data_IF_314434757962
#
_entry.id   IF_314434757962
#
_cell.length_a   1.000
_cell.length_b   1.000
_cell.length_c   1.000
_cell.angle_alpha   90.00
_cell.angle_beta   90.00
_cell.angle_gamma   90.00
#
_symmetry.space_group_name_H-M   'P 1'
#
loop_
_entity.id
_entity.type
_entity.pdbx_description
1 polymer ?
#
# COMPACT_ATOMS: atom_id res chain seq x y z
N UNK A 1 14.28 54.61 4.85
CA UNK A 1 15.14 54.73 6.00
C UNK A 1 14.89 54.46 7.36
N UNK A 2 16.18 53.88 7.99
CA UNK A 2 16.03 53.25 9.17
C UNK A 2 16.23 54.02 10.14
N UNK A 3 16.05 54.04 11.36
CA UNK A 3 15.77 54.40 12.40
C UNK A 3 17.26 53.62 13.32
N UNK A 4 17.97 54.70 14.16
CA UNK A 4 18.94 53.98 15.32
C UNK A 4 18.43 52.89 15.95
N UNK A 5 18.10 51.82 16.53
CA UNK A 5 17.85 51.02 17.62
C UNK A 5 16.77 49.80 16.17
N UNK A 6 16.99 50.24 15.64
CA UNK A 6 16.03 49.48 14.10
C UNK A 6 16.84 48.19 14.02
N UNK A 7 16.42 46.32 13.94
CA UNK A 7 16.75 45.72 13.74
C UNK A 7 16.44 45.38 12.06
N UNK A 8 17.36 45.30 10.91
CA UNK A 8 17.50 45.37 9.47
C UNK A 8 18.14 43.96 9.33
N UNK A 9 17.94 44.19 8.02
CA UNK A 9 18.84 42.59 7.00
C UNK A 9 19.65 43.50 6.48
N UNK A 10 21.13 42.69 6.47
CA UNK A 10 22.19 43.10 5.58
C UNK A 10 22.08 41.90 4.71
N UNK A 11 22.09 42.50 3.54
CA UNK A 11 21.67 41.41 2.07
C UNK A 11 23.39 41.29 1.95
N UNK A 12 24.66 42.29 2.00
CA UNK A 12 25.72 41.76 1.49
C UNK A 12 26.45 40.37 2.39
N UNK A 13 25.88 40.70 3.67
CA UNK A 13 26.73 39.33 4.85
C UNK A 13 25.41 38.32 4.74
N UNK A 14 23.87 38.50 4.75
CA UNK A 14 22.91 37.70 4.59
C UNK A 14 22.73 37.55 6.14
N UNK A 15 23.01 38.55 7.08
CA UNK A 15 22.94 38.54 8.49
C UNK A 15 21.98 39.75 8.93
N UNK A 16 21.36 39.51 9.94
CA UNK A 16 20.38 40.42 11.18
C UNK A 16 21.60 40.88 11.70
N UNK A 17 21.06 42.40 11.38
CA UNK A 17 22.22 44.00 12.23
C UNK A 17 21.12 44.57 12.95
N UNK A 18 21.91 45.58 13.79
CA UNK A 18 20.83 46.40 14.59
C UNK A 18 21.94 47.38 14.18
N UNK A 19 20.83 48.68 13.88
CA UNK A 19 21.68 50.12 13.51
C UNK A 19 22.00 50.70 14.72
N UNK A 20 23.14 51.36 15.11
CA UNK A 20 23.72 51.62 16.17
C UNK A 20 23.87 53.41 16.12
N UNK A 21 24.23 53.23 14.34
CA UNK A 21 24.20 54.61 13.75
C UNK A 21 24.05 55.01 12.19
N UNK A 22 23.57 56.51 12.23
CA UNK A 22 24.09 56.80 10.74
C UNK A 22 24.81 57.63 10.33
N UNK A 23 25.25 58.11 8.82
CA UNK A 23 26.20 58.99 8.39
C UNK A 23 25.49 59.15 7.22
N UNK A 24 25.51 60.12 6.86
CA UNK A 24 25.23 61.29 5.71
C UNK A 24 26.08 62.09 5.00
N UNK A 25 26.89 61.63 3.96
CA UNK A 25 28.17 62.14 3.49
C UNK A 25 27.31 62.47 1.97
N UNK A 26 27.69 63.57 1.22
CA UNK A 26 27.26 64.10 -0.20
C UNK A 26 25.75 63.53 -1.04
N UNK A 27 24.94 63.00 0.23
CA UNK A 27 23.74 62.38 -0.28
C UNK A 27 23.32 60.95 -0.24
N UNK A 28 24.88 60.22 0.35
CA UNK A 28 25.26 59.07 -0.01
C UNK A 28 24.79 58.83 1.84
N UNK A 29 23.71 58.07 2.36
CA UNK A 29 23.42 57.43 3.52
C UNK A 29 24.29 56.35 3.69
N UNK A 30 24.76 56.13 4.59
CA UNK A 30 25.08 54.93 5.53
C UNK A 30 24.97 54.94 6.96
N UNK A 31 25.09 53.51 7.26
CA UNK A 31 24.51 53.11 8.70
C UNK A 31 25.88 52.00 9.32
N UNK A 32 26.11 52.74 10.41
CA UNK A 32 26.80 51.82 11.47
C UNK A 32 25.54 50.65 12.11
N UNK A 33 26.62 49.87 11.53
CA UNK A 33 25.03 48.17 12.49
C UNK A 33 25.88 47.32 13.23
N UNK A 34 25.51 46.79 14.27
CA UNK A 34 26.19 45.89 15.02
C UNK A 34 25.75 44.61 14.76
N UNK A 35 26.72 43.61 14.87
CA UNK A 35 26.36 42.32 14.41
C UNK A 35 26.02 41.69 16.12
N UNK A 36 25.33 40.77 16.62
CA UNK A 36 25.22 40.04 17.65
C UNK A 36 26.23 38.77 17.74
N UNK A 37 26.23 37.92 16.81
CA UNK A 37 27.08 36.72 16.48
C UNK A 37 28.60 37.18 16.66
N UNK A 38 29.09 37.83 16.28
CA UNK A 38 30.68 38.39 16.26
C UNK A 38 31.01 39.12 16.82
N UNK A 39 30.14 39.96 17.13
CA UNK A 39 30.03 41.21 18.24
C UNK A 39 30.74 42.46 17.72
N UNK A 40 30.96 42.06 16.20
CA UNK A 40 31.32 43.27 15.18
C UNK A 40 30.48 44.18 15.08
N UNK A 41 30.68 45.64 14.53
CA UNK A 41 30.40 47.06 13.91
C UNK A 41 31.08 46.97 12.92
N UNK A 42 30.44 47.61 11.73
CA UNK A 42 30.95 48.09 10.23
C UNK A 42 29.65 48.93 10.18
N UNK A 43 29.97 49.45 8.77
CA UNK A 43 29.32 50.36 7.56
C UNK A 43 29.06 49.54 6.90
N UNK A 44 27.45 50.04 6.41
CA UNK A 44 26.71 49.32 5.52
C UNK A 44 26.09 50.68 4.31
N UNK A 45 26.13 50.52 3.39
CA UNK A 45 25.02 51.57 2.18
C UNK A 45 23.68 51.10 2.79
N UNK A 46 22.90 52.05 2.43
CA UNK A 46 21.54 51.83 2.41
C UNK A 46 20.66 51.42 1.85
N UNK A 47 21.53 51.17 0.61
CA UNK A 47 20.99 50.21 -0.56
C UNK A 47 21.12 48.87 -0.21
N UNK A 48 22.14 48.37 0.70
CA UNK A 48 22.38 46.94 0.83
C UNK A 48 21.59 46.63 2.33
N UNK A 49 21.15 47.36 2.95
CA UNK A 49 20.00 47.43 4.03
C UNK A 49 18.35 47.24 3.63
N UNK A 50 17.76 45.55 3.99
CA UNK A 50 16.45 45.69 4.17
C UNK A 50 15.43 45.70 5.62
N UNK A 51 14.65 46.31 5.14
CA UNK A 51 13.66 45.54 6.42
C UNK A 51 13.47 44.32 6.64
N UNK A 52 13.45 44.08 7.97
CA UNK A 52 13.45 42.38 8.70
C UNK A 52 12.24 41.83 8.47
N UNK A 53 11.15 42.88 7.89
CA UNK A 53 9.82 42.73 7.86
C UNK A 53 9.74 42.77 6.03
N UNK A 54 10.94 42.71 5.62
CA UNK A 54 10.67 42.50 3.96
C UNK A 54 10.82 40.78 3.67
N UNK A 55 9.92 40.15 4.21
CA UNK A 55 9.36 38.75 4.16
C UNK A 55 10.93 37.93 4.14
N UNK A 56 10.63 37.24 5.50
CA UNK A 56 11.26 35.89 5.13
C UNK A 56 10.23 35.35 4.88
N UNK A 57 10.34 34.92 3.07
CA UNK A 57 9.56 34.60 1.78
C UNK A 57 9.88 33.66 1.83
N UNK A 58 9.68 32.95 2.88
CA UNK A 58 9.54 31.23 3.09
C UNK A 58 8.40 30.97 2.23
N UNK A 59 8.78 30.95 1.10
CA UNK A 59 7.87 31.02 -0.12
C UNK A 59 7.27 29.49 0.05
N UNK A 60 6.03 29.33 0.33
CA UNK A 60 5.03 28.55 0.52
C UNK A 60 5.44 27.27 -0.34
N UNK A 61 6.51 27.49 -1.31
CA UNK A 61 6.51 26.89 -2.33
C UNK A 61 8.09 25.98 -1.82
N UNK A 62 9.26 26.82 -1.08
CA UNK A 62 9.98 26.56 -0.97
C UNK A 62 9.67 25.10 0.21
N UNK A 63 9.16 25.62 1.02
CA UNK A 63 8.39 25.05 2.42
C UNK A 63 8.00 23.76 1.95
N UNK A 64 6.79 23.64 0.90
CA UNK A 64 6.67 22.76 0.31
C UNK A 64 7.53 21.79 0.02
N UNK A 65 8.11 22.28 -0.53
CA UNK A 65 9.54 21.37 -1.19
C UNK A 65 10.12 20.65 -0.10
N UNK A 66 10.48 21.92 0.62
CA UNK A 66 11.65 21.20 1.67
C UNK A 66 10.95 20.11 2.31
N UNK A 67 9.90 20.02 2.68
CA UNK A 67 9.01 18.93 3.62
C UNK A 67 8.71 17.74 2.12
N UNK A 68 8.81 18.54 0.99
CA UNK A 68 8.12 16.73 0.01
C UNK A 68 9.99 16.31 -0.30
N UNK A 69 10.93 17.00 0.01
CA UNK A 69 12.78 16.34 -0.70
C UNK A 69 12.87 15.22 0.87
N UNK A 70 12.17 16.28 2.01
CA UNK A 70 12.78 15.39 3.51
C UNK A 70 11.96 14.08 3.60
N UNK A 71 10.50 14.04 2.71
CA UNK A 71 9.80 12.93 2.80
C UNK A 71 10.33 11.99 2.33
N UNK A 72 10.63 12.35 0.22
CA UNK A 72 11.54 11.71 -0.31
C UNK A 72 12.17 10.85 0.23
N UNK A 73 13.69 11.58 0.57
CA UNK A 73 14.88 10.97 1.27
C UNK A 73 14.12 10.20 2.34
N UNK A 74 13.43 10.13 3.73
CA UNK A 74 13.32 9.20 4.43
C UNK A 74 12.18 7.93 4.09
N UNK A 75 11.32 8.37 2.94
CA UNK A 75 11.38 6.83 2.38
C UNK A 75 11.78 6.32 1.96
N UNK A 76 12.79 6.77 0.78
CA UNK A 76 14.35 6.41 0.19
C UNK A 76 15.06 5.56 1.36
N UNK A 77 14.66 5.60 1.91
CA UNK A 77 16.04 5.17 3.22
C UNK A 77 15.29 4.54 4.11
N UNK A 78 14.20 4.51 4.00
CA UNK A 78 13.29 3.25 4.68
C UNK A 78 13.24 2.31 3.80
N UNK A 79 13.39 2.13 2.13
CA UNK A 79 13.27 1.66 1.15
C UNK A 79 11.75 0.80 0.92
N UNK A 80 10.90 1.53 1.22
CA UNK A 80 9.63 1.76 1.18
C UNK A 80 9.03 2.75 -0.04
N UNK A 81 8.44 2.17 -1.01
CA UNK A 81 8.23 3.55 -1.86
C UNK A 81 6.74 3.98 -2.53
N UNK A 82 5.82 2.80 -1.52
CA UNK A 82 4.55 3.09 -2.13
C UNK A 82 3.80 4.09 -1.59
N UNK A 83 4.21 4.82 -0.24
CA UNK A 83 4.21 6.05 0.48
C UNK A 83 4.53 7.44 -0.08
N UNK A 84 5.45 7.12 -1.53
CA UNK A 84 5.56 8.09 -2.62
C UNK A 84 4.47 8.04 -3.78
N UNK A 85 3.12 8.62 -3.19
CA UNK A 85 2.06 8.39 -4.33
C UNK A 85 0.91 8.08 -3.88
N UNK A 86 0.74 7.38 -2.33
CA UNK A 86 -0.68 7.17 -2.05
C UNK A 86 -1.03 8.20 -1.36
N UNK A 87 -2.24 8.41 -1.37
CA UNK A 87 -3.22 9.64 -0.52
C UNK A 87 -3.50 9.08 0.68
N UNK A 88 -2.70 8.18 1.41
CA UNK A 88 -2.69 7.43 2.85
C UNK A 88 -1.09 7.51 3.68
N UNK A 89 -1.48 8.19 4.58
CA UNK A 89 -0.15 8.13 5.97
C UNK A 89 -0.60 6.72 6.08
N UNK A 90 0.29 5.50 6.05
CA UNK A 90 0.42 3.97 6.68
C UNK A 90 0.29 3.99 8.96
N UNK A 91 -0.27 3.44 9.14
CA UNK A 91 -0.11 3.16 10.29
C UNK A 91 0.91 2.23 10.70
N UNK A 92 1.89 1.99 11.90
CA UNK A 92 2.77 1.61 12.17
C UNK A 92 2.51 -0.32 11.95
N UNK A 93 1.57 -0.93 12.32
CA UNK A 93 1.33 -2.04 11.60
C UNK A 93 1.36 -2.75 10.48
N UNK A 94 0.86 -1.36 9.68
CA UNK A 94 0.28 -1.67 8.03
C UNK A 94 1.79 -1.40 7.71
N UNK A 95 2.74 -0.95 8.05
CA UNK A 95 4.21 -0.50 7.73
C UNK A 95 4.72 -1.84 8.08
N UNK A 96 4.84 -2.84 8.98
CA UNK A 96 5.39 -3.97 9.23
C UNK A 96 4.86 -5.36 8.64
N UNK A 97 3.78 -4.64 8.02
CA UNK A 97 2.91 -5.81 7.58
C UNK A 97 3.62 -5.87 6.09
N UNK A 98 3.54 -4.44 5.37
CA UNK A 98 4.10 -4.53 4.23
C UNK A 98 6.04 -4.69 4.14
N UNK A 99 7.04 -4.53 5.32
CA UNK A 99 8.29 -5.19 5.47
C UNK A 99 8.20 -6.28 5.51
N UNK A 100 7.16 -7.03 6.36
CA UNK A 100 7.34 -8.60 6.27
C UNK A 100 6.73 -8.94 5.19
N UNK A 101 6.07 -8.57 4.49
CA UNK A 101 5.55 -9.30 3.26
C UNK A 101 6.66 -8.94 1.76
N UNK A 102 7.65 -8.04 2.06
CA UNK A 102 8.75 -8.01 1.18
C UNK A 102 10.35 -8.25 1.67
N UNK A 103 10.08 -8.67 2.47
CA UNK A 103 11.46 -9.31 3.05
C UNK A 103 11.84 -10.93 2.60
N UNK A 104 10.70 -11.39 1.81
CA UNK A 104 11.05 -12.81 0.87
C UNK A 104 11.19 -12.52 -0.55
N UNK A 105 11.14 -13.64 -1.53
CA UNK A 105 11.70 -13.00 -2.66
C UNK A 105 9.90 -13.14 -3.71
N UNK A 106 9.03 -13.86 -2.71
CA UNK A 106 7.91 -14.37 -3.36
C UNK A 106 6.96 -13.56 -2.37
N UNK A 107 5.46 -13.02 -2.52
CA UNK A 107 5.23 -12.18 -1.77
C UNK A 107 3.60 -12.89 -1.44
N UNK A 108 3.81 -14.62 -0.90
CA UNK A 108 2.87 -15.09 -0.48
C UNK A 108 2.30 -15.43 0.87
N UNK A 109 1.27 -14.45 1.66
CA UNK A 109 0.97 -14.77 2.50
C UNK A 109 -0.37 -14.79 2.61
N UNK A 110 -0.86 -15.07 3.95
CA UNK A 110 -2.17 -14.45 4.99
C UNK A 110 -2.36 -13.49 5.78
N UNK A 111 -2.86 -12.62 5.50
CA UNK A 111 -2.82 -11.18 6.12
C UNK A 111 -4.48 -11.56 7.08
N UNK A 112 -4.03 -12.10 8.48
CA UNK A 112 -4.89 -12.59 9.45
C UNK A 112 -5.23 -11.67 10.32
N UNK A 113 -5.18 -10.21 10.16
CA UNK A 113 -5.37 -9.09 10.87
C UNK A 113 -7.18 -8.82 11.49
N UNK A 114 -6.84 -8.74 12.64
CA UNK A 114 -8.80 -8.58 13.31
C UNK A 114 -9.59 -7.36 12.10
N UNK A 115 -11.01 -7.80 12.46
CA UNK A 115 -11.70 -6.79 11.53
C UNK A 115 -11.94 -5.58 11.58
N UNK A 116 -11.94 -4.76 10.80
CA UNK A 116 -11.20 -2.88 11.04
C UNK A 116 -9.97 -2.86 11.29
N UNK A 117 -9.08 -3.23 10.82
CA UNK A 117 -7.40 -2.96 11.03
C UNK A 117 -7.03 -2.84 9.86
N UNK A 118 -7.60 -2.65 9.03
CA UNK A 118 -7.35 -1.87 7.71
C UNK A 118 -6.74 -3.55 6.40
N UNK A 119 -7.11 -4.27 6.61
CA UNK A 119 -6.15 -5.46 5.35
C UNK A 119 -5.89 -5.09 4.16
N UNK A 120 -7.21 -4.39 3.59
CA UNK A 120 -7.87 -3.85 2.39
C UNK A 120 -6.48 -2.90 2.04
N UNK A 121 -5.95 -1.98 3.17
CA UNK A 121 -5.05 -0.96 2.74
C UNK A 121 -3.34 -1.83 2.73
N UNK A 122 -3.71 -2.84 3.87
CA UNK A 122 -2.01 -3.46 3.72
C UNK A 122 -1.90 -4.35 2.74
N UNK A 123 -3.06 -4.90 2.10
CA UNK A 123 -2.76 -5.51 0.21
C UNK A 123 -2.74 -4.45 -0.68
N UNK A 124 -3.41 -3.14 -0.69
CA UNK A 124 -3.22 -1.96 -1.48
C UNK A 124 -1.66 -1.18 -1.20
N UNK A 125 -1.30 -1.28 0.08
CA UNK A 125 0.43 -0.84 0.48
C UNK A 125 1.04 -1.92 -0.87
N UNK A 126 1.01 -3.59 -0.23
CA UNK A 126 1.70 -4.56 -0.99
C UNK A 126 2.06 -4.53 -2.38
N UNK A 127 0.69 -4.30 -3.09
CA UNK A 127 0.51 -4.30 -3.94
C UNK A 127 1.03 -3.00 -5.12
N UNK A 128 0.90 -1.84 -4.43
CA UNK A 128 1.30 -0.85 -4.64
C UNK A 128 2.94 0.04 -4.60
N UNK A 129 3.87 -0.70 -3.69
CA UNK A 129 5.22 -1.42 -3.60
C UNK A 129 5.84 -1.64 -4.55
N UNK A 130 4.98 -3.23 -4.80
CA UNK A 130 5.18 -4.13 -5.76
C UNK A 130 5.42 -3.43 -7.51
N UNK A 131 3.84 -2.46 -7.64
CA UNK A 131 4.02 -2.19 -8.97
C UNK A 131 4.92 -0.77 -9.15
N UNK A 132 5.30 0.08 -8.15
CA UNK A 132 6.27 1.11 -7.81
C UNK A 132 7.62 0.23 -8.61
N UNK A 133 8.01 -0.75 -7.94
CA UNK A 133 9.24 -1.70 -7.88
C UNK A 133 9.73 -1.81 -9.46
N UNK A 134 8.10 -2.18 -10.21
CA UNK A 134 7.97 -2.92 -11.57
C UNK A 134 7.78 -4.57 -11.76
N UNK A 135 7.69 -4.71 -10.27
CA UNK A 135 7.46 -6.32 -10.36
C UNK A 135 5.97 -6.96 -10.58
N UNK A 136 5.34 -5.86 -10.54
CA UNK A 136 3.81 -6.23 -11.01
C UNK A 136 3.12 -5.36 -12.27
N UNK A 137 2.34 -5.93 -12.97
CA UNK A 137 1.46 -5.40 -13.76
C UNK A 137 0.32 -5.33 -13.79
N UNK A 138 0.16 -7.00 -14.20
CA UNK A 138 -1.33 -7.57 -13.75
C UNK A 138 -1.13 -7.81 -12.62
N UNK A 139 -3.05 -7.54 -12.09
CA UNK A 139 -3.69 -7.37 -10.88
C UNK A 139 -5.05 -8.40 -10.99
N UNK A 140 -5.21 -9.22 -10.06
CA UNK A 140 -6.47 -9.70 -9.80
C UNK A 140 -6.82 -9.71 -8.41
N UNK A 141 -8.23 -9.00 -8.18
CA UNK A 141 -8.77 -8.79 -6.69
C UNK A 141 -9.98 -9.96 -7.01
N UNK A 142 -10.09 -11.00 -5.94
CA UNK A 142 -11.38 -11.75 -5.95
C UNK A 142 -11.94 -11.57 -4.40
N UNK A 143 -13.19 -11.23 -4.52
CA UNK A 143 -13.48 -10.77 -3.34
C UNK A 143 -15.26 -10.87 -3.27
N UNK A 144 -15.83 -11.02 -2.46
CA UNK A 144 -17.36 -11.12 -2.07
C UNK A 144 -18.01 -10.05 -2.84
N UNK A 145 -19.26 -9.77 -3.99
CA UNK A 145 -19.98 -9.20 -4.53
C UNK A 145 -20.10 -7.72 -3.79
N UNK A 146 -20.67 -7.66 -2.31
CA UNK A 146 -20.68 -6.68 -1.37
C UNK A 146 -19.63 -5.83 -1.26
N UNK A 147 -18.03 -6.35 -0.92
CA UNK A 147 -17.00 -5.48 -0.99
C UNK A 147 -16.33 -4.88 -2.69
N UNK A 148 -16.82 -5.76 -3.75
CA UNK A 148 -16.24 -5.22 -5.18
C UNK A 148 -16.40 -2.90 -4.75
N UNK A 149 -17.60 -2.82 -4.61
CA UNK A 149 -17.65 -1.51 -5.28
C UNK A 149 -16.54 -0.33 -3.48
N UNK A 150 -16.45 -1.40 -2.25
CA UNK A 150 -15.71 -0.47 -1.58
C UNK A 150 -14.05 -0.96 -2.06
N UNK A 151 -14.07 -2.10 -2.09
CA UNK A 151 -12.45 -2.55 -3.00
C UNK A 151 -12.26 -1.21 -4.57
N UNK A 152 -12.95 -1.05 -5.38
CA UNK A 152 -12.58 -0.15 -6.25
C UNK A 152 -12.69 1.40 -5.63
N UNK A 153 -13.24 1.75 -4.73
CA UNK A 153 -13.09 3.28 -4.27
C UNK A 153 -11.85 3.04 -3.21
N UNK A 154 -11.52 2.19 -3.03
CA UNK A 154 -10.40 1.97 -1.49
C UNK A 154 -8.60 2.51 -2.46
N UNK A 155 -8.96 1.45 -4.03
CA UNK A 155 -8.06 1.47 -4.73
C UNK A 155 -7.78 2.57 -5.05
N UNK A 156 -8.84 3.53 -6.17
CA UNK A 156 -9.22 4.24 -6.76
C UNK A 156 -8.05 5.39 -5.38
N UNK A 157 -9.29 6.00 -4.36
CA UNK A 157 -9.13 7.16 -3.79
C UNK A 157 -7.68 7.29 -2.88
N UNK A 158 -7.19 6.41 -2.77
CA UNK A 158 -6.37 5.95 -1.59
C UNK A 158 -4.59 5.73 -2.03
N UNK A 159 -4.79 4.85 -3.21
CA UNK A 159 -3.72 4.50 -4.00
C UNK A 159 -3.48 4.71 -5.60
N UNK A 160 -4.47 5.35 -5.73
CA UNK A 160 -4.57 6.09 -7.33
C UNK A 160 -4.42 5.13 -8.42
N UNK A 161 -5.37 3.77 -7.76
CA UNK A 161 -5.10 2.86 -9.21
C UNK A 161 -6.83 2.56 -9.41
N UNK A 162 -6.62 2.64 -10.69
CA UNK A 162 -7.91 2.26 -11.82
C UNK A 162 -8.08 1.03 -11.37
N UNK A 163 -9.32 0.23 -11.19
CA UNK A 163 -8.84 -1.54 -11.58
C UNK A 163 -10.75 -1.29 -12.26
N UNK A 164 -10.49 -2.41 -12.95
CA UNK A 164 -11.87 -2.66 -13.84
C UNK A 164 -13.08 -3.64 -13.36
N UNK A 165 -14.08 -3.56 -13.06
CA UNK A 165 -15.24 -3.97 -12.43
C UNK A 165 -15.54 -4.75 -13.48
N UNK A 166 -15.43 -6.09 -13.12
CA UNK A 166 -15.82 -7.49 -14.01
C UNK A 166 -17.29 -8.44 -13.60
N UNK A 167 -18.10 -7.55 -14.25
CA UNK A 167 -19.49 -8.49 -13.47
C UNK A 167 -20.03 -9.98 -14.70
N UNK A 168 -20.81 -10.57 -14.32
CA UNK A 168 -21.15 -11.78 -15.44
C UNK A 168 -22.09 -10.84 -16.28
N UNK A 169 -22.54 -10.02 -16.24
CA UNK A 169 -23.72 -9.36 -17.18
C UNK A 169 -22.58 -8.41 -17.77
N UNK A 170 -21.18 -8.04 -17.58
CA UNK A 170 -20.58 -7.14 -18.72
C UNK A 170 -19.93 -8.21 -19.25
N UNK A 171 -19.88 -9.25 -19.06
CA UNK A 171 -19.09 -10.16 -20.31
C UNK A 171 -19.62 -10.32 -22.18
N UNK A 172 -20.43 -10.57 -22.18
CA UNK A 172 -21.19 -10.22 -23.42
C UNK A 172 -20.89 -8.74 -24.15
N UNK A 173 -21.02 -8.26 -23.41
CA UNK A 173 -20.68 -6.45 -23.80
C UNK A 173 -19.46 -6.62 -24.23
N UNK A 174 -18.31 -6.94 -23.39
CA UNK A 174 -16.89 -6.70 -23.57
C UNK A 174 -16.19 -7.60 -24.68
N UNK A 175 -16.83 -8.93 -25.25
CA UNK A 175 -16.88 -9.71 -25.67
C UNK A 175 -17.24 -9.28 -27.64
N UNK A 176 -18.07 -7.71 -27.08
CA UNK A 176 -18.54 -7.48 -28.80
C UNK A 176 -17.70 -6.47 -28.94
N UNK A 177 -16.80 -5.88 -27.93
CA UNK A 177 -16.06 -4.88 -27.80
C UNK A 177 -15.08 -5.47 -28.31
N UNK A 178 -14.29 -6.17 -27.65
CA UNK A 178 -12.73 -6.40 -28.16
C UNK A 178 -12.76 -7.81 -29.16
N UNK A 179 -13.72 -8.66 -29.25
CA UNK A 179 -13.57 -9.46 -30.64
C UNK A 179 -13.06 -10.63 -29.62
N UNK A 180 -13.10 -11.36 -30.25
CA UNK A 180 -12.77 -13.49 -29.77
C UNK A 180 -11.29 -13.11 -29.01
N UNK A 181 -11.03 -14.04 -28.09
CA UNK A 181 -10.22 -13.87 -27.30
C UNK A 181 -10.43 -13.87 -26.08
N UNK A 182 -9.03 -14.10 -24.65
CA UNK A 182 -9.35 -14.11 -23.50
C UNK A 182 -9.76 -12.85 -22.77
N UNK A 183 -10.72 -12.47 -22.60
CA UNK A 183 -11.01 -11.21 -22.01
C UNK A 183 -10.68 -10.20 -20.91
N UNK A 184 -10.18 -11.46 -20.15
CA UNK A 184 -9.15 -11.05 -18.90
C UNK A 184 -7.81 -10.25 -19.14
N UNK A 185 -7.46 -10.87 -20.62
CA UNK A 185 -6.43 -10.48 -20.87
C UNK A 185 -5.52 -8.79 -21.64
N UNK A 186 -7.34 -8.79 -22.02
CA UNK A 186 -7.31 -6.95 -22.26
C UNK A 186 -7.19 -6.10 -20.70
N UNK A 187 -7.81 -6.50 -18.97
CA UNK A 187 -7.44 -5.56 -19.00
C UNK A 187 -6.39 -5.90 -17.91
N UNK A 188 -5.35 -5.12 -17.11
CA UNK A 188 -4.21 -5.26 -16.61
C UNK A 188 -4.99 -5.55 -15.10
N UNK A 189 -5.97 -4.23 -14.55
CA UNK A 189 -6.18 -4.74 -13.19
C UNK A 189 -7.29 -4.99 -13.01
N UNK A 190 -8.30 -6.15 -12.42
CA UNK A 190 -8.99 -6.41 -12.43
C UNK A 190 -9.97 -6.65 -10.98
N UNK A 191 -11.41 -6.49 -10.72
CA UNK A 191 -12.06 -6.81 -9.33
C UNK A 191 -13.14 -7.62 -10.10
N UNK A 192 -13.30 -8.92 -9.26
CA UNK A 192 -14.65 -9.52 -9.71
C UNK A 192 -14.71 -10.33 -8.54
N UNK A 193 -16.10 -10.96 -8.47
CA UNK A 193 -16.89 -11.69 -7.29
C UNK A 193 -16.52 -12.91 -7.67
N UNK A 194 -16.07 -13.51 -6.15
CA UNK A 194 -15.54 -15.19 -6.10
C UNK A 194 -16.87 -16.03 -6.88
N UNK A 195 -18.13 -15.64 -6.55
CA UNK A 195 -19.07 -16.50 -6.97
C UNK A 195 -19.76 -16.37 -8.61
N UNK A 196 -18.42 -15.01 -9.12
CA UNK A 196 -19.09 -15.32 -10.90
C UNK A 196 -18.04 -15.54 -11.54
N UNK A 197 -17.28 -16.68 -11.10
CA UNK A 197 -15.68 -17.08 -11.77
C UNK A 197 -15.73 -18.38 -11.05
N UNK A 198 -15.91 -18.77 -10.44
CA UNK A 198 -16.34 -20.13 -9.65
C UNK A 198 -16.89 -21.47 -10.30
N UNK A 199 -15.86 -22.26 -10.96
CA UNK A 199 -16.09 -23.54 -11.45
C UNK A 199 -17.41 -23.92 -11.51
N UNK A 200 -18.84 -24.32 -12.30
CA UNK A 200 -19.68 -24.76 -12.37
C UNK A 200 -20.08 -26.47 -12.89
N UNK A 201 -20.20 -27.27 -11.71
CA UNK A 201 -20.52 -28.87 -12.29
C UNK A 201 -22.17 -29.45 -12.83
N UNK A 202 -23.04 -28.32 -12.29
CA UNK A 202 -24.57 -28.41 -12.62
C UNK A 202 -24.96 -27.41 -12.53
N UNK A 203 -26.05 -26.63 -13.52
CA UNK A 203 -26.88 -25.99 -12.97
C UNK A 203 -28.24 -26.23 -13.40
N UNK A 204 -29.22 -25.99 -12.73
CA UNK A 204 -30.85 -26.41 -13.39
C UNK A 204 -30.95 -25.01 -14.35
N UNK A 205 -31.53 -26.15 -14.95
CA UNK A 205 -32.23 -25.29 -16.46
C UNK A 205 -31.08 -25.08 -17.92
N UNK A 206 -29.29 -25.74 -17.06
CA UNK A 206 -28.39 -25.44 -18.39
C UNK A 206 -27.72 -26.68 -19.01
N UNK A 207 -27.78 -27.43 -20.20
CA UNK A 207 -27.16 -27.87 -21.15
C UNK A 207 -25.71 -28.09 -20.42
N UNK A 208 -25.15 -29.35 -21.06
CA UNK A 208 -23.85 -29.40 -20.60
C UNK A 208 -22.52 -29.05 -21.38
N UNK A 209 -23.00 -28.12 -22.75
CA UNK A 209 -22.11 -27.69 -23.48
C UNK A 209 -22.63 -25.81 -23.02
N UNK A 210 -23.51 -25.73 -22.22
CA UNK A 210 -23.64 -24.25 -21.65
C UNK A 210 -22.40 -24.12 -20.07
N UNK A 211 -22.52 -25.40 -19.42
CA UNK A 211 -21.82 -25.54 -18.50
C UNK A 211 -20.21 -25.46 -19.23
N UNK A 212 -20.15 -26.14 -20.03
CA UNK A 212 -18.62 -26.07 -20.46
C UNK A 212 -18.45 -24.43 -21.30
N UNK A 213 -18.85 -23.86 -21.65
CA UNK A 213 -18.91 -22.54 -22.67
C UNK A 213 -18.40 -21.30 -21.38
N UNK A 214 -19.37 -22.26 -19.79
CA UNK A 214 -19.28 -20.97 -18.77
C UNK A 214 -17.83 -21.34 -18.10
N UNK A 215 -17.62 -22.25 -18.41
CA UNK A 215 -16.05 -22.54 -17.17
C UNK A 215 -15.10 -22.11 -17.95
N UNK A 216 -15.19 -22.34 -19.38
CA UNK A 216 -13.46 -22.00 -20.64
C UNK A 216 -13.78 -20.19 -20.06
N UNK A 217 -15.22 -19.74 -20.41
CA UNK A 217 -15.00 -17.53 -20.55
C UNK A 217 -14.81 -17.52 -18.76
N UNK A 218 -14.89 -18.22 -17.76
CA UNK A 218 -15.06 -17.18 -16.58
C UNK A 218 -14.17 -18.11 -15.76
N UNK A 219 -13.12 -19.36 -15.74
CA UNK A 219 -12.61 -19.75 -15.13
C UNK A 219 -11.68 -20.09 -15.99
N UNK A 220 -11.27 -20.93 -16.74
CA UNK A 220 -10.15 -21.10 -17.50
C UNK A 220 -9.50 -20.05 -18.17
N UNK A 221 -10.06 -19.00 -18.91
CA UNK A 221 -9.67 -17.43 -19.48
C UNK A 221 -9.35 -16.74 -17.99
N UNK A 222 -9.91 -16.53 -17.10
CA UNK A 222 -9.51 -16.22 -15.58
C UNK A 222 -8.10 -16.75 -15.27
N UNK A 223 -7.59 -17.98 -15.50
CA UNK A 223 -6.80 -18.42 -14.66
C UNK A 223 -5.21 -18.24 -15.58
N UNK A 224 -6.01 -18.38 -17.12
CA UNK A 224 -4.93 -18.53 -17.90
C UNK A 224 -4.50 -16.70 -18.56
N UNK A 225 -5.24 -15.64 -17.73
CA UNK A 225 -4.76 -14.03 -18.36
C UNK A 225 -3.70 -14.16 -17.67
N UNK A 226 -2.34 -14.47 -17.10
CA UNK A 226 -1.32 -14.20 -16.95
C UNK A 226 -1.24 -13.56 -15.79
N UNK A 227 -2.06 -12.99 -14.88
CA UNK A 227 -1.89 -12.45 -13.59
C UNK A 227 -0.72 -12.71 -12.72
N UNK A 228 -0.15 -11.40 -12.12
CA UNK A 228 1.48 -11.37 -11.50
C UNK A 228 0.84 -11.54 -9.95
N UNK A 229 -0.21 -10.85 -9.82
CA UNK A 229 -0.45 -11.17 -7.91
C UNK A 229 -1.85 -11.17 -8.10
N UNK A 230 -2.35 -12.25 -7.20
CA UNK A 230 -3.44 -12.62 -7.01
C UNK A 230 -4.33 -12.12 -5.12
N UNK A 231 -5.61 -11.55 -5.46
CA UNK A 231 -5.36 -11.10 -4.21
C UNK A 231 -7.03 -11.94 -4.04
N UNK A 232 -7.11 -12.24 -2.78
CA UNK A 232 -8.25 -13.06 -2.30
C UNK A 232 -8.94 -12.36 -0.82
N UNK A 233 -9.82 -11.91 -0.97
CA UNK A 233 -10.70 -10.97 -0.29
C UNK A 233 -11.45 -12.49 0.48
N UNK A 234 -11.67 -12.37 1.77
CA UNK A 234 -12.83 -12.98 2.94
C UNK A 234 -12.21 -14.58 2.49
N UNK A 235 -11.11 -14.99 2.60
CA UNK A 235 -10.12 -16.57 2.00
C UNK A 235 -10.74 -17.53 2.76
N UNK A 236 -11.58 -17.03 4.12
CA UNK A 236 -12.06 -18.22 4.95
C UNK A 236 -13.54 -18.71 3.84
N UNK A 237 -14.05 -18.11 2.91
CA UNK A 237 -14.99 -18.98 2.13
C UNK A 237 -14.56 -19.72 1.20
N UNK A 238 -13.59 -20.12 0.98
CA UNK A 238 -12.59 -21.21 -0.09
C UNK A 238 -11.71 -22.30 0.87
N UNK A 239 -11.99 -22.12 2.26
CA UNK A 239 -11.76 -22.96 3.06
C UNK A 239 -12.55 -24.21 3.94
N UNK A 240 -13.78 -23.54 3.21
CA UNK A 240 -15.10 -24.08 3.97
C UNK A 240 -15.78 -25.68 3.41
N UNK A 241 -16.80 -26.24 3.90
CA UNK A 241 -17.35 -27.30 3.67
C UNK A 241 -17.95 -28.17 2.54
N UNK A 242 -18.27 -28.74 2.25
CA UNK A 242 -18.51 -29.59 0.45
C UNK A 242 -19.25 -29.03 -0.45
N UNK A 243 -20.06 -28.22 -0.11
CA UNK A 243 -19.91 -27.25 -1.35
C UNK A 243 -18.95 -26.18 -1.60
N UNK A 244 -18.06 -25.96 -1.05
CA UNK A 244 -16.98 -25.00 -1.16
C UNK A 244 -15.71 -25.54 -2.42
N UNK A 245 -15.99 -27.31 -2.34
CA UNK A 245 -15.06 -27.80 -3.85
C UNK A 245 -14.88 -26.77 -5.06
N UNK A 246 -15.57 -26.37 -5.42
CA UNK A 246 -16.00 -25.16 -7.00
C UNK A 246 -14.59 -24.14 -6.25
N UNK A 247 -15.03 -23.17 -4.70
CA UNK A 247 -14.93 -22.20 -4.37
C UNK A 247 -12.75 -22.23 -4.14
N UNK A 248 -12.70 -23.50 -3.88
CA UNK A 248 -11.27 -24.26 -3.77
C UNK A 248 -10.76 -24.31 -4.51
N UNK A 249 -11.43 -25.55 -5.88
CA UNK A 249 -10.90 -25.12 -7.08
C UNK A 249 -10.41 -24.11 -7.70
N UNK A 250 -10.64 -22.96 -7.85
CA UNK A 250 -10.58 -22.08 -8.12
C UNK A 250 -9.57 -21.28 -7.03
N UNK A 251 -9.41 -21.34 -5.78
CA UNK A 251 -7.99 -20.73 -5.15
C UNK A 251 -6.99 -21.60 -5.58
N UNK A 252 -7.08 -22.92 -5.79
CA UNK A 252 -5.75 -23.99 -6.23
C UNK A 252 -6.02 -23.45 -7.49
N UNK A 253 -5.91 -23.45 -8.33
CA UNK A 253 -5.56 -22.83 -9.95
C UNK A 253 -5.53 -21.38 -9.94
N UNK A 254 -6.19 -20.27 -9.16
CA UNK A 254 -5.69 -19.51 -9.25
C UNK A 254 -3.85 -19.29 -8.61
N UNK A 255 -3.67 -19.92 -7.40
CA UNK A 255 -2.49 -20.11 -6.66
C UNK A 255 -1.46 -20.28 -7.65
N UNK A 256 -1.78 -21.51 -8.38
CA UNK A 256 -0.43 -22.18 -8.86
C UNK A 256 0.06 -21.42 -10.39
N UNK A 257 -1.03 -20.35 -10.79
CA UNK A 257 -0.55 -19.22 -11.94
C UNK A 257 0.17 -17.60 -11.47
N UNK A 258 -0.05 -18.03 -10.65
CA UNK A 258 0.27 -16.64 -9.75
C UNK A 258 1.45 -16.46 -9.33
N UNK A 259 2.46 -15.94 -9.41
CA UNK A 259 4.05 -15.64 -8.93
C UNK A 259 3.17 -15.52 -7.29
N UNK A 260 2.43 -14.30 -7.15
CA UNK A 260 2.58 -13.52 -5.90
C UNK A 260 0.96 -13.45 -5.34
N UNK A 261 0.83 -14.04 -4.26
CA UNK A 261 -0.80 -14.51 -3.82
C UNK A 261 -0.79 -14.00 -2.22
N UNK A 262 -2.32 -13.07 -1.81
CA UNK A 262 -1.99 -12.73 -0.81
C UNK A 262 -3.67 -13.23 -0.67
N UNK A 263 -3.84 -13.83 0.53
CA UNK A 263 -5.50 -14.36 0.79
C UNK A 263 -5.42 -13.28 2.28
N UNK A 264 -6.64 -12.30 2.40
CA UNK A 264 -6.82 -12.11 3.29
C UNK A 264 -8.78 -12.29 4.01
N UNK A 265 -8.04 -12.72 5.32
CA UNK A 265 -9.23 -13.23 6.25
C UNK A 265 -9.02 -12.96 7.41
N UNK A 266 -10.09 -12.57 8.07
CA UNK A 266 -9.89 -12.12 9.78
C UNK A 266 -10.46 -13.23 10.53
N UNK A 267 -10.91 -14.33 10.20
CA UNK A 267 -10.91 -15.67 10.56
C UNK A 267 -10.28 -16.64 9.65
N UNK A 268 -8.50 -17.13 9.88
CA UNK A 268 -8.36 -18.01 9.47
C UNK A 268 -8.79 -19.37 9.86
N UNK A 269 -8.90 -19.20 11.00
CA UNK A 269 -9.41 -20.15 11.64
C UNK A 269 -11.06 -20.82 12.41
N UNK A 270 -11.70 -20.99 11.62
CA UNK A 270 -13.47 -20.92 12.36
C UNK A 270 -13.55 -22.21 12.80
N UNK A 271 -12.88 -22.59 13.62
CA UNK A 271 -12.76 -23.81 15.07
C UNK A 271 -12.79 -25.30 14.51
N UNK A 272 -12.34 -24.96 12.72
CA UNK A 272 -11.80 -26.28 12.11
C UNK A 272 -10.67 -26.32 11.68
N UNK A 273 -9.69 -27.69 12.11
CA UNK A 273 -8.39 -27.18 11.25
C UNK A 273 -7.96 -27.53 9.85
N UNK A 274 -9.03 -28.41 9.55
CA UNK A 274 -9.23 -28.43 7.91
C UNK A 274 -9.44 -27.69 6.89
N UNK A 275 -10.16 -26.76 7.11
CA UNK A 275 -10.28 -25.72 6.74
C UNK A 275 -9.15 -24.40 6.07
N UNK A 276 -8.39 -24.51 7.80
CA UNK A 276 -7.25 -23.24 7.39
C UNK A 276 -6.25 -24.30 6.86
N UNK A 277 -5.89 -25.42 6.60
CA UNK A 277 -4.93 -26.38 6.72
C UNK A 277 -5.01 -26.16 4.78
N UNK A 278 -6.53 -26.20 4.42
CA UNK A 278 -6.50 -26.20 2.98
C UNK A 278 -5.97 -24.54 2.03
N UNK A 279 -6.27 -23.77 2.96
CA UNK A 279 -5.92 -22.12 2.83
C UNK A 279 -4.14 -22.15 2.60
N UNK A 280 -3.01 -22.88 3.82
CA UNK A 280 -1.90 -22.65 3.79
C UNK A 280 -1.79 -23.81 2.36
N UNK A 281 -1.98 -24.74 2.26
CA UNK A 281 -1.83 -25.12 0.81
C UNK A 281 -1.46 -24.62 0.00
N UNK A 282 -2.78 -23.38 -0.49
CA UNK A 282 -2.18 -22.72 -1.32
C UNK A 282 -1.10 -21.71 -1.42
N UNK A 283 -0.67 -21.25 -0.22
CA UNK A 283 0.22 -20.48 -0.69
C UNK A 283 1.52 -21.46 -0.81
N UNK A 284 2.07 -22.65 -0.52
CA UNK A 284 2.51 -23.59 -0.33
C UNK A 284 2.33 -25.24 -0.78
N UNK A 285 2.50 -26.28 -1.58
CA UNK A 285 1.54 -26.96 -1.22
C UNK A 285 2.98 -28.09 -1.00
N UNK A 286 4.37 -27.73 -1.64
CA UNK A 286 5.34 -28.89 -1.09
C UNK A 286 5.43 -28.68 0.53
N UNK A 287 5.85 -27.44 0.90
CA UNK A 287 5.74 -27.26 2.93
C UNK A 287 4.91 -27.83 3.23
N UNK A 288 3.55 -28.14 2.99
CA UNK A 288 2.50 -29.04 3.57
C UNK A 288 1.90 -29.87 3.23
N UNK A 289 2.67 -30.96 2.97
CA UNK A 289 2.08 -32.20 2.29
C UNK A 289 1.04 -32.98 2.92
N UNK A 290 1.32 -33.03 4.36
CA UNK A 290 0.24 -33.91 4.85
C UNK A 290 -1.04 -33.16 5.11
N UNK A 291 -2.20 -33.64 5.78
CA UNK A 291 -3.62 -33.22 6.13
C UNK A 291 -3.58 -33.04 7.34
N UNK A 292 -2.85 -33.67 8.33
CA UNK A 292 -3.24 -33.87 9.52
C UNK A 292 -2.23 -33.64 10.81
N UNK A 293 -1.24 -33.30 10.00
CA UNK A 293 0.08 -32.52 11.38
C UNK A 293 0.42 -31.65 10.62
N UNK A 294 0.37 -30.41 11.12
CA UNK A 294 0.77 -28.85 10.56
C UNK A 294 1.36 -28.25 12.00
N UNK A 295 2.91 -28.34 12.72
CA UNK A 295 3.57 -27.22 13.22
C UNK A 295 3.19 -25.93 13.13
N UNK A 296 3.09 -25.28 14.34
CA UNK A 296 2.62 -23.99 14.25
C UNK A 296 3.84 -23.09 13.70
N UNK A 297 4.96 -23.94 13.83
CA UNK A 297 6.43 -23.13 13.33
C UNK A 297 6.58 -23.05 11.89
N UNK A 298 6.13 -23.95 11.27
CA UNK A 298 6.05 -24.06 9.74
C UNK A 298 4.73 -22.98 9.48
N UNK A 299 3.70 -22.96 9.66
CA UNK A 299 2.48 -21.87 9.62
C UNK A 299 3.34 -20.52 9.59
N UNK A 300 3.83 -19.94 10.88
CA UNK A 300 4.03 -18.83 10.99
C UNK A 300 5.12 -17.87 10.16
N UNK A 301 5.79 -18.23 9.38
CA UNK A 301 6.51 -17.90 7.95
C UNK A 301 5.41 -17.08 6.87
N UNK A 302 3.91 -17.29 6.97
CA UNK A 302 3.17 -17.63 5.74
C UNK A 302 1.90 -16.48 6.52
N UNK A 303 1.91 -16.16 7.77
CA UNK A 303 1.08 -15.12 8.21
C UNK A 303 1.29 -14.29 9.00
N UNK A 304 0.67 -13.42 8.48
CA UNK A 304 0.78 -12.07 8.97
C UNK A 304 -0.38 -11.44 9.96
N UNK A 305 -0.03 -11.48 11.12
CA UNK A 305 -1.18 -10.99 11.90
C UNK A 305 -0.91 -10.37 13.12
N UNK A 306 -1.60 -9.06 13.20
CA UNK A 306 -1.51 -8.11 14.09
C UNK A 306 -2.63 -8.08 14.92
N UNK A 307 -2.65 -7.57 16.42
CA UNK A 307 -4.07 -7.79 16.98
C UNK A 307 -4.38 -5.87 17.10
N UNK A 308 -5.62 -5.73 17.70
CA UNK A 308 -5.87 -4.31 17.34
C UNK A 308 -5.46 -3.88 18.65
N UNK A 309 -5.32 -3.99 20.16
CA UNK A 309 -4.76 -3.96 21.15
C UNK A 309 -3.03 -3.35 20.91
N UNK A 310 -2.19 -4.06 20.32
CA UNK A 310 -0.91 -3.28 19.49
C UNK A 310 -0.59 -2.85 18.86
N UNK A 311 -1.83 -2.36 17.57
CA UNK A 311 -2.22 -1.62 16.67
C UNK A 311 -2.15 -0.07 17.41
N UNK A 312 -2.80 -0.21 18.30
CA UNK A 312 -2.70 1.08 18.74
C UNK A 312 -1.82 1.60 19.92
N UNK A 313 -0.71 0.60 19.74
CA UNK A 313 0.35 1.26 20.72
C UNK A 313 1.28 2.03 19.98
N UNK A 314 1.50 3.20 20.09
CA UNK A 314 2.82 4.00 19.37
C UNK A 314 3.67 3.64 19.76
N UNK A 315 4.05 2.95 20.92
CA UNK A 315 4.90 2.56 21.37
C UNK A 315 5.68 1.30 21.10
N UNK A 316 5.86 1.25 19.60
CA UNK A 316 7.21 0.22 19.00
C UNK A 316 7.90 0.32 19.59
N UNK A 317 8.93 -0.05 20.87
CA UNK A 317 9.67 -0.06 21.28
C UNK A 317 10.76 -0.65 19.81
N UNK A 318 11.46 0.15 19.58
CA UNK A 318 12.61 0.03 18.23
C UNK A 318 13.58 -1.45 18.89
N UNK A 319 13.59 -1.84 20.15
CA UNK A 319 13.74 -2.98 20.46
C UNK A 319 13.57 -4.59 19.97
N UNK A 320 12.38 -4.62 19.40
CA UNK A 320 11.88 -5.94 19.46
C UNK A 320 12.29 -6.45 17.97
N UNK A 321 13.55 -5.84 16.75
CA UNK A 321 14.04 -5.87 16.12
C UNK A 321 14.32 -7.92 16.06
N UNK A 322 14.10 -8.53 17.91
CA UNK A 322 15.17 -9.75 18.00
C UNK A 322 14.24 -10.20 19.41
N UNK A 323 13.26 -10.65 19.43
CA UNK A 323 12.47 -11.48 20.39
C UNK A 323 11.81 -12.50 19.66
N UNK A 324 11.63 -13.62 19.68
CA UNK A 324 10.42 -14.96 19.93
C UNK A 324 8.90 -14.59 20.03
N UNK A 325 8.18 -14.24 19.39
CA UNK A 325 6.49 -14.63 20.56
C UNK A 325 6.08 -15.11 21.38
N UNK A 326 6.43 -14.72 22.25
CA UNK A 326 5.49 -15.31 23.81
C UNK A 326 4.82 -16.47 23.10
N UNK A 327 4.93 -17.60 23.76
CA UNK A 327 3.94 -19.00 24.27
C UNK A 327 2.72 -18.46 24.90
N UNK A 328 1.45 -18.43 24.68
CA UNK A 328 0.79 -18.78 25.45
C UNK A 328 -1.06 -19.08 24.78
N UNK A 329 -1.16 -19.88 25.04
CA UNK A 329 -2.58 -20.87 24.98
C UNK A 329 -3.39 -20.54 23.79
N UNK A 330 -3.76 -21.82 22.86
CA UNK A 330 -4.62 -22.11 22.39
C UNK A 330 -5.97 -22.69 23.40
#
# INVERSE_FOLDING_TARGET
MFKIGDWVFDREYNKTVKIIGNNDLWGYKSYIVFEPEEQISYFVLEDKLCSVDAGSDFSIHIFKYIVISARINHELANGILSSIGSNIIPLPHQIYALNRALSGNKVRYIIADEVGLGKTIEAGLILKELKTRGLINRVLIVCPKGLITQWHSEMKNKFNESFNIVLPEDLDTIRRIYGEGNIWSHFSQVICSMDSVKPLEKRSGWSKEKIDEYNRERFENLVHAGWDIIIIDEAHRIGGSTSDVARYKLGRALAEVSPYFLLLTATPHQGKTEPFLRLIRLLDKDAFPDSHAVVKEQVVPYIIRTEKREACCLSLNLTLQFSPPITEEL
#
